data_IF_513882197659
#
_entry.id   IF_513882197659
#
_cell.length_a   1.000
_cell.length_b   1.000
_cell.length_c   1.000
_cell.angle_alpha   90.00
_cell.angle_beta   90.00
_cell.angle_gamma   90.00
#
_symmetry.space_group_name_H-M   'P 1'
#
loop_
_entity.id
_entity.type
_entity.pdbx_description
1 polymer ?
#
# COMPACT_ATOMS: atom_id res chain seq x y z
N UNK A 1 -48.34 -48.95 50.42
CA UNK A 1 -46.65 -49.69 50.44
C UNK A 1 -46.14 -49.37 49.11
N UNK A 2 -44.76 -48.66 49.37
CA UNK A 2 -43.72 -48.43 48.77
C UNK A 2 -44.03 -47.72 47.01
N UNK A 3 -43.86 -47.00 46.62
CA UNK A 3 -42.26 -46.10 46.31
C UNK A 3 -42.75 -46.00 44.85
N UNK A 4 -42.31 -44.63 44.55
CA UNK A 4 -41.26 -44.37 42.99
C UNK A 4 -41.51 -42.88 43.29
N UNK A 5 -40.31 -42.09 43.57
CA UNK A 5 -40.12 -40.95 43.31
C UNK A 5 -38.78 -40.75 42.28
N UNK A 6 -39.14 -40.67 41.02
CA UNK A 6 -38.05 -40.09 39.55
C UNK A 6 -38.11 -38.88 39.52
N UNK A 7 -36.63 -39.05 40.46
CA UNK A 7 -36.21 -37.81 40.28
C UNK A 7 -35.01 -37.69 38.62
N UNK A 8 -36.23 -36.58 37.57
CA UNK A 8 -35.80 -36.50 36.36
C UNK A 8 -35.21 -35.12 36.34
N UNK A 9 -33.68 -35.10 36.73
CA UNK A 9 -32.56 -33.75 36.59
C UNK A 9 -32.57 -33.97 34.96
N UNK A 10 -33.39 -33.40 34.40
CA UNK A 10 -33.22 -32.61 33.10
C UNK A 10 -31.80 -31.81 33.34
N UNK A 11 -30.77 -32.15 32.32
CA UNK A 11 -29.06 -31.86 32.05
C UNK A 11 -30.09 -30.85 31.00
N UNK A 12 -29.85 -29.87 31.36
CA UNK A 12 -30.63 -28.72 30.51
C UNK A 12 -29.48 -28.18 29.64
N UNK A 13 -28.93 -28.54 28.74
CA UNK A 13 -27.87 -28.35 27.66
C UNK A 13 -27.67 -27.10 27.47
N UNK A 14 -26.57 -26.02 27.98
CA UNK A 14 -27.13 -24.35 27.70
C UNK A 14 -27.26 -24.30 26.23
N UNK A 15 -27.40 -24.72 25.50
CA UNK A 15 -27.89 -23.90 23.74
C UNK A 15 -27.01 -22.48 23.90
N UNK A 16 -27.70 -21.42 24.63
CA UNK A 16 -27.45 -20.16 24.87
C UNK A 16 -26.01 -20.11 24.97
N UNK A 17 -24.86 -20.73 26.15
CA UNK A 17 -23.56 -20.46 26.64
C UNK A 17 -23.11 -20.67 25.48
N UNK A 18 -22.88 -21.76 24.50
CA UNK A 18 -22.29 -22.50 23.15
C UNK A 18 -22.63 -21.14 21.99
N UNK A 19 -23.71 -20.54 21.51
CA UNK A 19 -23.90 -19.40 21.39
C UNK A 19 -23.05 -17.71 21.56
N UNK A 20 -23.25 -17.67 23.19
CA UNK A 20 -22.49 -16.53 23.88
C UNK A 20 -21.16 -16.76 23.54
N UNK A 21 -20.39 -18.06 23.08
CA UNK A 21 -18.71 -18.21 23.30
C UNK A 21 -18.77 -17.63 22.05
N UNK A 22 -19.33 -18.40 20.92
CA UNK A 22 -19.10 -18.54 19.54
C UNK A 22 -18.98 -17.03 19.16
N UNK A 23 -20.31 -15.73 19.67
CA UNK A 23 -20.36 -14.58 19.29
C UNK A 23 -18.94 -13.62 19.74
N UNK A 24 -18.45 -14.36 21.41
CA UNK A 24 -17.01 -13.47 21.89
C UNK A 24 -15.85 -13.79 20.89
N UNK A 25 -16.02 -14.95 20.31
CA UNK A 25 -14.44 -15.48 19.38
C UNK A 25 -15.32 -14.85 18.28
N UNK A 26 -15.76 -14.32 17.61
CA UNK A 26 -16.46 -13.35 16.26
C UNK A 26 -15.86 -12.22 16.52
N UNK A 27 -16.15 -11.58 17.70
CA UNK A 27 -15.74 -10.25 17.77
C UNK A 27 -14.59 -10.13 17.95
N UNK A 28 -13.89 -10.89 19.43
CA UNK A 28 -12.64 -10.98 19.42
C UNK A 28 -11.49 -11.10 18.33
N UNK A 29 -11.44 -11.69 17.17
CA UNK A 29 -11.19 -12.55 15.58
C UNK A 29 -11.15 -11.54 15.26
N UNK A 30 -12.63 -10.57 14.87
CA UNK A 30 -12.78 -9.41 14.25
C UNK A 30 -11.95 -8.15 15.08
N UNK A 31 -11.74 -8.15 15.98
CA UNK A 31 -10.76 -7.00 16.84
C UNK A 31 -9.20 -7.26 16.73
N UNK A 32 -8.96 -8.63 16.72
CA UNK A 32 -7.72 -8.90 16.42
C UNK A 32 -7.28 -8.82 14.71
N UNK A 33 -8.27 -9.08 13.79
CA UNK A 33 -7.93 -8.73 12.43
C UNK A 33 -7.91 -7.23 12.16
N UNK A 34 -8.81 -6.75 12.43
CA UNK A 34 -8.78 -4.97 12.45
C UNK A 34 -7.12 -4.68 12.97
N UNK A 35 -7.23 -4.63 14.30
CA UNK A 35 -6.01 -4.39 15.01
C UNK A 35 -4.89 -5.13 14.05
N UNK A 36 -4.20 -5.85 13.38
CA UNK A 36 -3.60 -6.05 12.97
C UNK A 36 -3.53 -5.55 11.89
N UNK A 37 -4.58 -5.26 10.81
CA UNK A 37 -4.51 -5.12 9.70
C UNK A 37 -4.51 -3.19 9.75
N UNK A 38 -4.63 -2.44 10.83
CA UNK A 38 -4.36 -0.81 11.69
C UNK A 38 -2.40 -1.16 11.68
N UNK A 39 -2.63 -2.00 12.14
CA UNK A 39 -0.67 -2.21 12.45
C UNK A 39 0.19 -1.88 11.43
N UNK A 40 -0.47 -3.03 10.63
CA UNK A 40 0.42 -3.36 8.84
C UNK A 40 0.39 -2.10 8.28
N UNK A 41 -0.77 -1.15 8.34
CA UNK A 41 -0.95 0.12 7.68
C UNK A 41 -0.05 1.27 8.40
N UNK A 42 0.21 1.38 9.21
CA UNK A 42 0.44 2.49 10.45
C UNK A 42 2.30 2.54 10.09
N UNK A 43 2.98 0.74 10.17
CA UNK A 43 3.87 0.65 9.97
C UNK A 43 4.86 1.07 8.25
N UNK A 44 3.55 0.58 7.41
CA UNK A 44 3.64 0.66 6.08
C UNK A 44 3.74 2.62 5.73
N UNK A 45 2.67 2.94 6.09
CA UNK A 45 2.94 4.77 6.57
C UNK A 45 4.42 4.94 6.92
N UNK A 46 4.63 5.06 8.28
CA UNK A 46 6.35 5.30 8.09
C UNK A 46 7.44 4.78 7.29
N UNK A 47 7.55 3.65 6.58
CA UNK A 47 8.33 3.22 5.91
C UNK A 47 8.71 4.23 4.95
N UNK A 48 7.20 4.66 4.51
CA UNK A 48 7.23 5.69 3.34
C UNK A 48 7.54 7.10 3.19
N UNK A 49 7.55 7.59 4.34
CA UNK A 49 7.49 8.91 4.77
C UNK A 49 8.87 9.45 4.77
N UNK A 50 9.10 10.41 4.19
CA UNK A 50 10.04 11.34 3.55
C UNK A 50 9.96 12.38 4.10
N UNK A 51 10.73 13.20 4.85
CA UNK A 51 11.28 14.53 5.34
C UNK A 51 11.77 15.18 4.75
N UNK A 52 13.23 15.05 3.83
CA UNK A 52 13.48 15.62 2.77
C UNK A 52 14.08 15.07 1.52
N UNK A 53 14.42 15.90 0.68
CA UNK A 53 15.47 14.94 -0.66
C UNK A 53 16.03 13.98 -0.31
N UNK A 54 17.37 14.23 0.76
CA UNK A 54 18.32 13.20 0.97
C UNK A 54 17.86 11.51 1.11
N UNK A 55 16.28 11.55 1.96
CA UNK A 55 16.18 10.07 2.20
C UNK A 55 15.13 9.72 1.15
N UNK A 56 14.51 10.58 0.28
CA UNK A 56 14.19 10.26 -1.15
C UNK A 56 15.60 9.78 -2.01
N UNK A 57 16.53 10.43 -2.34
CA UNK A 57 17.47 9.94 -3.24
C UNK A 57 18.50 8.45 -2.06
N UNK A 58 18.80 8.68 -1.23
CA UNK A 58 18.64 7.33 -0.39
C UNK A 58 17.67 5.91 -0.77
N UNK A 59 16.44 6.23 -0.48
CA UNK A 59 15.41 5.34 -1.31
C UNK A 59 15.65 4.97 -2.72
N UNK A 60 16.08 5.96 -3.12
CA UNK A 60 15.94 5.03 -4.62
C UNK A 60 17.52 4.73 -4.97
N UNK A 61 18.00 5.49 -4.50
CA UNK A 61 19.99 4.30 -4.33
C UNK A 61 19.76 2.69 -3.72
N UNK A 62 18.93 2.75 -2.84
CA UNK A 62 18.72 1.29 -2.30
C UNK A 62 18.56 0.20 -3.27
N UNK A 63 17.49 1.16 -4.46
CA UNK A 63 16.98 0.11 -5.59
C UNK A 63 18.22 0.05 -6.64
N UNK A 64 19.55 0.85 -6.30
CA UNK A 64 20.28 0.60 -7.84
C UNK A 64 20.57 2.08 -8.33
N UNK A 65 19.10 2.45 -8.05
CA UNK A 65 19.02 4.23 -9.07
C UNK A 65 20.53 5.16 -8.58
N UNK A 66 21.15 5.48 -9.71
CA UNK A 66 21.64 6.87 -9.26
C UNK A 66 21.23 7.78 -9.64
N UNK A 67 20.74 8.95 -9.31
CA UNK A 67 19.57 9.81 -9.66
C UNK A 67 20.64 11.43 -9.43
N UNK A 68 20.39 12.45 -10.59
CA UNK A 68 20.42 13.30 -10.07
C UNK A 68 20.26 14.02 -8.94
N UNK A 69 20.72 14.98 -8.09
CA UNK A 69 20.33 15.18 -6.98
C UNK A 69 19.07 16.13 -6.49
N UNK A 70 18.85 17.04 -7.64
CA UNK A 70 18.13 17.63 -7.50
C UNK A 70 16.62 17.42 -8.36
N UNK A 71 15.69 17.25 -7.79
CA UNK A 71 14.32 16.63 -8.44
C UNK A 71 13.70 18.30 -9.04
N UNK A 72 13.39 17.41 -10.46
CA UNK A 72 11.79 18.64 -11.02
C UNK A 72 10.82 18.54 -9.92
N UNK A 73 10.06 19.52 -9.55
CA UNK A 73 9.32 19.69 -8.68
C UNK A 73 7.81 20.22 -9.22
N UNK A 74 6.51 19.54 -9.14
CA UNK A 74 5.82 19.72 -9.64
C UNK A 74 4.38 19.57 -8.50
N UNK A 75 3.77 20.17 -8.09
CA UNK A 75 1.70 20.36 -7.49
C UNK A 75 0.97 19.89 -9.15
N UNK A 76 0.68 18.69 -8.57
CA UNK A 76 -0.19 17.96 -9.59
C UNK A 76 -1.77 17.50 -9.11
N UNK A 77 -3.01 17.72 -9.58
CA UNK A 77 -4.13 17.36 -8.91
C UNK A 77 -4.33 15.84 -9.43
N UNK A 78 -4.54 14.80 -8.83
CA UNK A 78 -5.17 13.49 -8.47
C UNK A 78 -6.78 13.75 -9.06
N UNK A 79 -7.65 12.73 -10.29
CA UNK A 79 -8.28 13.46 -11.01
C UNK A 79 -9.70 13.24 -10.15
N UNK A 80 -10.38 13.67 -9.24
CA UNK A 80 -11.65 13.75 -8.78
C UNK A 80 -12.45 12.11 -9.22
N UNK A 81 -12.73 11.82 -10.76
CA UNK A 81 -12.95 10.57 -11.05
C UNK A 81 -11.81 10.18 -12.48
N UNK A 82 -11.52 8.69 -12.24
CA UNK A 82 -10.60 7.90 -12.31
C UNK A 82 -11.16 7.63 -14.17
N UNK A 83 -10.73 8.10 -14.82
CA UNK A 83 -10.50 7.60 -16.44
C UNK A 83 -10.41 6.21 -16.89
N UNK A 84 -10.80 5.49 -18.05
CA UNK A 84 -10.07 4.30 -17.48
C UNK A 84 -8.15 4.36 -17.73
N UNK A 85 -7.36 5.43 -18.52
CA UNK A 85 -6.13 5.11 -18.25
C UNK A 85 -5.40 5.99 -17.03
N UNK A 86 -6.41 6.22 -16.10
CA UNK A 86 -6.10 6.84 -14.70
C UNK A 86 -6.60 5.27 -13.83
N UNK A 87 -7.29 4.70 -14.17
CA UNK A 87 -7.23 3.29 -13.71
C UNK A 87 -6.61 2.57 -13.78
N UNK A 88 -5.83 2.16 -15.10
CA UNK A 88 -4.59 1.55 -15.60
C UNK A 88 -3.35 1.91 -14.66
N UNK A 89 -3.01 3.76 -14.56
CA UNK A 89 -2.30 3.95 -13.84
C UNK A 89 -2.34 3.61 -12.51
N UNK A 90 -2.99 3.53 -12.04
CA UNK A 90 -3.66 3.40 -10.20
C UNK A 90 -3.38 1.79 -10.00
N UNK A 91 -3.76 0.66 -10.83
CA UNK A 91 -3.42 -0.93 -10.79
C UNK A 91 -2.00 -0.47 -11.04
N UNK A 92 -0.94 -0.06 -11.93
CA UNK A 92 0.19 -0.21 -11.65
C UNK A 92 0.79 0.36 -10.50
N UNK A 93 0.28 1.17 -9.61
CA UNK A 93 0.75 1.80 -8.38
C UNK A 93 0.08 0.89 -7.45
N UNK A 94 -0.76 0.51 -7.25
CA UNK A 94 -1.77 -1.13 -6.66
C UNK A 94 -0.61 -2.35 -6.55
N UNK A 95 -0.31 -2.33 -7.98
CA UNK A 95 1.17 -3.78 -8.13
C UNK A 95 2.30 -3.44 -7.09
N UNK A 96 2.14 -2.07 -6.59
CA UNK A 96 3.29 -2.05 -5.76
C UNK A 96 3.02 -1.62 -3.81
N UNK A 97 1.76 -1.84 -3.82
CA UNK A 97 1.23 -1.64 -2.09
C UNK A 97 0.77 0.14 -2.07
N UNK A 98 1.12 0.05 -3.64
CA UNK A 98 -0.16 2.11 -3.28
C UNK A 98 -1.15 2.03 -4.10
N UNK A 99 -1.98 2.73 -3.01
CA UNK A 99 -3.86 2.92 -3.91
C UNK A 99 -3.82 4.54 -4.01
N UNK A 100 -4.15 5.29 -4.87
CA UNK A 100 -4.48 6.69 -5.48
C UNK A 100 -5.56 6.89 -5.27
N UNK A 101 -6.33 6.15 -5.32
CA UNK A 101 -8.09 6.12 -5.13
C UNK A 101 -8.75 7.15 -4.06
N UNK A 102 -8.03 6.86 -2.54
CA UNK A 102 -8.03 7.65 -1.65
C UNK A 102 -7.76 9.00 -1.66
N UNK A 103 -6.91 9.58 -3.10
CA UNK A 103 -6.54 11.02 -2.95
C UNK A 103 -6.92 11.67 -4.00
N UNK A 104 -8.33 10.98 -4.59
CA UNK A 104 -9.11 11.78 -5.50
C UNK A 104 -9.44 13.26 -5.69
N UNK A 105 -9.02 14.10 -6.84
CA UNK A 105 -9.37 15.12 -5.97
C UNK A 105 -8.42 16.29 -5.47
N UNK A 106 -7.42 15.42 -4.64
CA UNK A 106 -6.36 16.18 -4.24
C UNK A 106 -5.09 16.32 -4.69
N UNK A 107 -4.34 17.78 -4.40
CA UNK A 107 -3.45 18.33 -5.35
C UNK A 107 -2.01 17.72 -3.61
N UNK A 108 -1.33 16.72 -5.41
CA UNK A 108 -0.19 15.97 -4.63
C UNK A 108 1.18 16.70 -5.59
N UNK A 109 2.69 16.21 -4.42
CA UNK A 109 3.83 16.68 -4.90
C UNK A 109 4.25 15.85 -5.69
N UNK A 110 4.84 16.13 -6.87
CA UNK A 110 5.72 15.09 -8.04
C UNK A 110 6.97 15.54 -7.99
N UNK A 111 7.67 14.87 -7.44
CA UNK A 111 9.57 14.72 -7.45
C UNK A 111 9.87 13.75 -8.36
N UNK A 112 10.40 14.60 -9.94
CA UNK A 112 11.15 13.74 -10.56
C UNK A 112 12.49 13.73 -10.60
N UNK A 113 13.16 12.74 -11.43
CA UNK A 113 14.28 12.73 -10.68
C UNK A 113 15.02 12.02 -12.55
N UNK A 114 16.37 12.90 -12.56
CA UNK A 114 16.52 12.30 -13.80
C UNK A 114 17.49 11.19 -13.19
N UNK A 115 17.48 9.81 -14.23
CA UNK A 115 17.91 8.09 -14.01
C UNK A 115 19.73 8.54 -14.75
N UNK A 116 20.82 8.58 -13.77
CA UNK A 116 22.39 8.42 -14.37
C UNK A 116 22.61 7.15 -15.09
N UNK A 117 22.14 6.14 -14.41
CA UNK A 117 22.36 4.82 -14.80
C UNK A 117 21.56 3.72 -15.24
N UNK A 118 20.59 4.55 -16.14
CA UNK A 118 19.79 3.27 -17.08
C UNK A 118 20.28 2.68 -18.16
N UNK A 119 20.14 1.10 -18.31
CA UNK A 119 20.82 0.66 -18.97
C UNK A 119 20.12 0.74 -20.83
N UNK A 120 21.34 1.39 -21.61
CA UNK A 120 21.16 1.90 -23.29
C UNK A 120 19.90 2.98 -23.32
N UNK A 121 19.90 3.81 -22.17
CA UNK A 121 18.86 5.29 -21.79
C UNK A 121 19.37 6.43 -21.16
N UNK A 122 20.78 7.01 -22.31
CA UNK A 122 20.76 8.03 -21.55
C UNK A 122 20.47 9.40 -21.00
N UNK A 123 19.03 9.71 -22.09
CA UNK A 123 17.99 10.85 -21.85
C UNK A 123 16.64 10.63 -21.90
N UNK A 124 16.12 11.33 -21.35
CA UNK A 124 14.52 11.20 -20.98
C UNK A 124 13.83 10.28 -20.27
N UNK A 125 14.81 9.26 -19.24
CA UNK A 125 14.28 8.49 -18.30
C UNK A 125 14.71 9.31 -17.10
N UNK A 126 13.37 8.76 -16.24
CA UNK A 126 13.22 9.62 -15.34
C UNK A 126 12.66 8.97 -14.21
N UNK A 127 12.67 8.81 -12.62
CA UNK A 127 11.93 8.33 -11.86
C UNK A 127 11.16 9.10 -10.93
N UNK A 128 9.61 8.98 -10.79
CA UNK A 128 8.53 9.93 -10.80
C UNK A 128 8.11 9.33 -9.12
N UNK A 129 7.99 10.13 -8.11
CA UNK A 129 7.51 9.99 -7.10
C UNK A 129 6.45 10.58 -6.35
N UNK A 130 5.41 10.45 -6.15
CA UNK A 130 4.07 11.17 -5.72
C UNK A 130 4.09 11.17 -4.23
N UNK A 131 3.50 12.17 -3.60
CA UNK A 131 3.79 12.74 -2.42
C UNK A 131 2.60 13.12 -1.83
N UNK A 132 1.47 12.90 -0.62
CA UNK A 132 0.45 13.67 -0.37
C UNK A 132 1.78 13.75 1.18
N UNK A 133 1.85 15.47 1.49
CA UNK A 133 2.86 15.89 2.20
C UNK A 133 4.22 14.80 2.11
N UNK A 134 4.48 14.25 3.24
CA UNK A 134 5.73 13.37 3.60
C UNK A 134 5.04 11.96 3.16
N UNK A 135 4.12 11.25 2.26
CA UNK A 135 3.70 10.06 2.65
C UNK A 135 4.30 9.79 0.90
N UNK A 136 4.83 9.09 0.47
CA UNK A 136 5.20 8.33 -0.78
C UNK A 136 3.75 7.64 -1.17
N UNK A 137 2.66 8.10 -1.97
CA UNK A 137 1.74 7.69 -2.49
C UNK A 137 1.84 6.69 -3.60
N UNK A 138 2.81 7.05 -4.53
CA UNK A 138 2.79 6.13 -5.89
C UNK A 138 4.36 6.68 -6.54
N UNK A 139 5.09 5.95 -6.98
CA UNK A 139 6.32 5.43 -7.72
C UNK A 139 6.42 5.10 -8.93
N UNK A 140 7.05 5.58 -10.14
CA UNK A 140 6.96 4.69 -11.65
C UNK A 140 8.69 5.15 -12.08
N UNK A 141 9.20 4.40 -13.12
CA UNK A 141 10.14 5.11 -13.77
C UNK A 141 9.39 4.86 -15.60
N UNK A 142 9.75 6.50 -15.86
CA UNK A 142 9.04 7.07 -17.09
C UNK A 142 10.36 7.09 -17.81
N UNK A 143 9.91 6.21 -18.87
CA UNK A 143 10.82 6.73 -20.16
C UNK A 143 9.89 7.80 -21.03
N UNK A 144 10.07 9.05 -21.47
CA UNK A 144 9.28 10.02 -22.18
C UNK A 144 9.70 9.69 -23.25
N UNK A 145 9.38 9.43 -24.57
CA UNK A 145 10.20 8.99 -26.01
C UNK A 145 8.51 8.52 -26.69
N UNK A 146 8.13 9.13 -27.75
CA UNK A 146 7.32 9.71 -28.77
C UNK A 146 6.85 7.82 -29.33
N UNK A 147 7.80 7.43 -29.72
CA UNK A 147 7.91 5.76 -30.13
C UNK A 147 7.65 4.95 -29.36
N UNK A 148 9.22 4.94 -27.88
CA UNK A 148 9.54 3.73 -27.58
C UNK A 148 9.25 3.89 -25.71
N UNK A 149 8.13 5.22 -25.78
CA UNK A 149 8.49 5.46 -23.83
C UNK A 149 7.57 4.41 -23.36
N UNK A 150 7.65 4.43 -21.94
CA UNK A 150 6.91 3.55 -21.42
C UNK A 150 6.85 4.35 -19.86
N UNK A 151 5.85 3.61 -19.02
CA UNK A 151 5.98 3.96 -17.60
C UNK A 151 5.57 2.45 -16.96
N UNK A 152 6.67 1.91 -16.02
CA UNK A 152 6.78 0.91 -15.03
C UNK A 152 6.94 1.32 -13.56
N UNK A 153 6.43 0.01 -13.39
CA UNK A 153 6.20 0.58 -11.39
C UNK A 153 8.11 0.22 -10.94
N UNK A 154 8.64 1.35 -10.07
CA UNK A 154 9.59 0.81 -9.16
C UNK A 154 9.72 0.13 -8.24
N UNK A 155 8.97 -0.38 -7.82
CA UNK A 155 8.95 -0.98 -6.95
C UNK A 155 8.44 -2.64 -7.56
N UNK A 156 9.10 -3.32 -7.62
CA UNK A 156 8.87 -4.89 -8.82
C UNK A 156 8.36 -5.95 -7.37
N UNK A 157 7.78 -6.65 -8.06
CA UNK A 157 7.46 -8.08 -6.99
C UNK A 157 8.16 -8.95 -6.09
N UNK A 158 10.09 -8.70 -7.16
CA UNK A 158 11.07 -9.40 -6.51
C UNK A 158 11.75 -8.29 -5.56
N UNK A 159 11.65 -7.09 -5.47
CA UNK A 159 12.00 -5.99 -4.39
C UNK A 159 11.10 -5.88 -2.99
N UNK A 160 9.91 -6.28 -3.54
CA UNK A 160 8.50 -6.03 -2.62
C UNK A 160 8.78 -7.63 -1.44
N UNK A 161 9.00 -8.76 -1.88
CA UNK A 161 9.52 -9.60 -1.16
C UNK A 161 10.98 -9.38 -0.26
N UNK A 162 12.01 -8.57 -1.01
CA UNK A 162 13.17 -8.04 -0.06
C UNK A 162 12.69 -7.17 1.22
N UNK A 163 11.49 -6.28 1.10
CA UNK A 163 11.33 -5.31 1.86
C UNK A 163 10.12 -5.95 2.95
N UNK A 164 9.69 -7.02 2.63
CA UNK A 164 8.62 -7.67 3.62
C UNK A 164 7.10 -6.87 3.63
N UNK A 165 6.98 -6.32 1.89
CA UNK A 165 5.84 -5.79 2.03
C UNK A 165 4.50 -7.15 1.23
N UNK A 166 3.64 -7.23 2.36
CA UNK A 166 2.38 -7.88 2.31
C UNK A 166 1.88 -7.67 1.00
N UNK A 167 1.97 -7.70 0.15
CA UNK A 167 1.50 -7.86 -1.28
C UNK A 167 -0.19 -8.74 -1.26
N UNK A 168 -1.37 -7.78 -0.82
CA UNK A 168 -2.22 -8.13 -1.16
C UNK A 168 -3.51 -8.54 -2.57
#
# INVERSE_FOLDING_TARGET
MNREYSDGRERRRSKGKGLFIAILLIILGGLALFVFTAKDKAENEKRFTFECNAERVEFLNSFGLIVEPEPETEDILIPAEFTPSYTEYNELQKAQGFDLLPYSGKDVTLYRYRILNYPDIPENITVNLLFDDHLLIGADITFNDAEKGFTKPLIAETMQSSLNLDVK
#
